data_IF_709816650273
#
_entry.id   IF_709816650273
#
_cell.length_a   1.000
_cell.length_b   1.000
_cell.length_c   1.000
_cell.angle_alpha   90.00
_cell.angle_beta   90.00
_cell.angle_gamma   90.00
#
_symmetry.space_group_name_H-M   'P 1'
#
loop_
_entity.id
_entity.type
_entity.pdbx_description
1 polymer ?
#
# COMPACT_ATOMS: atom_id res chain seq x y z
N UNK A 1 17.75 -20.20 15.94
CA UNK A 1 17.86 -18.98 16.61
C UNK A 1 17.18 -18.02 15.81
N UNK A 2 16.48 -17.62 16.63
CA UNK A 2 15.15 -16.85 16.34
C UNK A 2 15.53 -15.43 16.01
N UNK A 3 15.11 -15.16 14.86
CA UNK A 3 15.48 -13.54 14.59
C UNK A 3 15.12 -12.05 15.43
N UNK A 4 15.96 -11.77 15.65
CA UNK A 4 15.77 -10.23 16.70
C UNK A 4 15.11 -9.71 16.00
N UNK A 5 14.02 -8.96 16.35
CA UNK A 5 13.06 -7.93 15.25
C UNK A 5 13.68 -6.59 15.58
N UNK A 6 14.92 -6.21 16.55
CA UNK A 6 15.49 -4.80 16.50
C UNK A 6 16.54 -4.19 15.37
N UNK A 7 16.95 -5.61 14.92
CA UNK A 7 18.00 -5.24 13.49
C UNK A 7 17.27 -4.68 11.89
N UNK A 8 16.35 -4.47 12.25
CA UNK A 8 15.62 -3.84 10.98
C UNK A 8 15.63 -2.70 11.53
N UNK A 9 15.81 -1.61 12.07
CA UNK A 9 15.52 -1.00 12.59
C UNK A 9 17.18 0.01 12.39
N UNK A 10 18.05 -0.59 12.57
CA UNK A 10 19.44 -0.14 12.55
C UNK A 10 19.76 0.23 11.52
N UNK A 11 19.27 -0.25 10.44
CA UNK A 11 19.56 0.34 8.63
C UNK A 11 18.76 1.10 8.49
N UNK A 12 17.68 1.57 9.35
CA UNK A 12 16.69 2.27 9.16
C UNK A 12 17.02 4.05 9.69
N UNK A 13 17.32 5.13 8.75
CA UNK A 13 17.29 6.07 9.35
C UNK A 13 16.53 7.13 9.95
N UNK A 14 15.63 7.28 9.23
CA UNK A 14 14.15 7.99 9.35
C UNK A 14 12.50 7.40 8.83
N UNK A 15 12.23 7.89 9.04
CA UNK A 15 10.56 7.23 8.55
C UNK A 15 10.23 8.04 7.79
N UNK A 16 9.99 8.23 6.33
CA UNK A 16 10.04 8.56 5.51
C UNK A 16 8.68 9.31 4.75
N UNK A 17 7.62 8.35 4.97
CA UNK A 17 6.19 8.15 4.76
C UNK A 17 5.93 7.24 6.33
N UNK A 18 4.90 7.95 7.34
CA UNK A 18 4.33 7.10 7.52
C UNK A 18 3.35 6.20 7.48
N UNK A 19 2.71 5.64 8.20
CA UNK A 19 1.94 4.32 7.90
C UNK A 19 0.29 4.69 7.69
N UNK A 20 -0.07 5.82 8.18
CA UNK A 20 -0.96 6.87 8.89
C UNK A 20 -1.09 7.54 7.12
N UNK A 21 0.14 8.44 6.98
CA UNK A 21 0.11 9.21 5.56
C UNK A 21 -0.02 8.04 4.13
N UNK A 22 0.11 6.67 4.44
CA UNK A 22 0.04 5.67 3.19
C UNK A 22 -1.54 5.25 3.41
N UNK A 23 -2.15 5.13 4.45
CA UNK A 23 -3.16 4.70 4.41
C UNK A 23 -4.61 6.20 3.84
N UNK A 24 -3.99 7.03 4.35
CA UNK A 24 -4.63 8.37 4.06
C UNK A 24 -4.67 8.33 2.35
N UNK A 25 -3.83 8.23 2.19
CA UNK A 25 -3.33 8.26 0.03
C UNK A 25 -4.11 7.11 -0.72
N UNK A 26 -3.96 5.63 0.23
CA UNK A 26 -4.63 4.51 -0.51
C UNK A 26 -6.15 4.89 -0.48
N UNK A 27 -6.62 5.46 0.34
CA UNK A 27 -8.35 5.78 0.93
C UNK A 27 -8.40 6.49 -0.33
N UNK A 28 -7.97 8.10 -0.32
CA UNK A 28 -8.26 8.92 -1.56
C UNK A 28 -7.71 8.16 -2.92
N UNK A 29 -6.60 7.27 -3.11
CA UNK A 29 -6.85 6.60 -4.42
C UNK A 29 -7.80 6.18 -4.87
N UNK A 30 -7.71 5.17 -4.07
CA UNK A 30 -9.16 4.26 -3.95
C UNK A 30 -10.61 4.53 -4.44
N UNK A 31 -10.94 5.96 -3.67
CA UNK A 31 -12.35 6.65 -3.79
C UNK A 31 -12.23 6.94 -5.48
N UNK A 32 -11.09 7.52 -5.66
CA UNK A 32 -10.85 8.14 -6.87
C UNK A 32 -10.70 7.34 -7.90
N UNK A 33 -10.22 6.25 -8.23
CA UNK A 33 -10.20 4.98 -8.84
C UNK A 33 -11.81 4.69 -9.23
N UNK A 34 -12.84 4.36 -7.81
CA UNK A 34 -13.88 3.81 -7.98
C UNK A 34 -15.09 4.82 -8.90
N UNK A 35 -14.45 6.22 -8.52
CA UNK A 35 -15.31 7.65 -9.47
C UNK A 35 -15.12 6.95 -10.77
N UNK A 36 -14.03 7.42 -11.15
CA UNK A 36 -13.44 7.18 -12.62
C UNK A 36 -13.66 6.06 -13.28
N UNK A 37 -13.78 4.67 -12.48
CA UNK A 37 -14.62 3.57 -13.42
C UNK A 37 -16.04 3.36 -12.23
N UNK A 38 -16.71 4.34 -12.41
CA UNK A 38 -18.12 3.78 -12.01
C UNK A 38 -18.57 2.88 -13.21
N UNK A 39 -19.36 1.97 -12.58
CA UNK A 39 -20.45 1.04 -13.94
C UNK A 39 -19.31 0.13 -15.09
N UNK A 40 -18.45 0.24 -14.51
CA UNK A 40 -16.69 -0.70 -15.19
C UNK A 40 -16.35 -1.90 -14.25
N UNK A 41 -16.14 -2.49 -14.75
CA UNK A 41 -15.66 -3.73 -13.94
C UNK A 41 -13.89 -3.26 -13.94
N UNK A 42 -13.00 -3.37 -12.62
CA UNK A 42 -11.80 -3.51 -12.61
C UNK A 42 -10.71 -4.59 -13.21
N UNK A 43 -9.84 -4.75 -13.66
CA UNK A 43 -8.97 -5.59 -13.71
C UNK A 43 -7.45 -4.69 -12.89
N UNK A 44 -7.48 -5.35 -11.77
CA UNK A 44 -6.02 -4.35 -10.78
C UNK A 44 -4.81 -5.92 -11.43
N UNK A 45 -3.51 -4.95 -11.74
CA UNK A 45 -2.48 -6.26 -11.78
C UNK A 45 -1.02 -5.39 -10.96
N UNK A 46 -0.82 -6.61 -10.34
CA UNK A 46 0.25 -6.31 -9.55
C UNK A 46 1.87 -6.74 -10.04
N UNK A 47 2.96 -6.11 -10.87
CA UNK A 47 3.90 -5.74 -11.17
C UNK A 47 4.83 -6.57 -9.45
N UNK A 48 5.58 -7.88 -9.60
CA UNK A 48 5.97 -8.12 -8.46
C UNK A 48 7.73 -8.07 -8.19
N UNK A 49 8.03 -7.96 -7.19
CA UNK A 49 7.73 -8.04 -5.75
C UNK A 49 7.06 -7.09 -4.75
N UNK A 50 7.37 -6.03 -5.23
CA UNK A 50 7.27 -5.05 -4.13
C UNK A 50 5.83 -4.78 -4.02
N UNK A 51 4.97 -4.90 -5.50
CA UNK A 51 3.60 -4.25 -5.32
C UNK A 51 2.75 -4.35 -4.27
N UNK A 52 3.23 -6.05 -4.25
CA UNK A 52 2.01 -7.04 -3.20
C UNK A 52 1.51 -5.98 -2.23
N UNK A 53 1.92 -5.15 -1.31
CA UNK A 53 1.19 -4.66 0.27
C UNK A 53 0.40 -3.25 -0.43
N UNK A 54 1.29 -2.70 -1.76
CA UNK A 54 0.31 -1.70 -1.76
C UNK A 54 -0.99 -1.93 -2.29
N UNK A 55 -0.94 -3.15 -3.23
CA UNK A 55 -2.30 -3.43 -4.00
C UNK A 55 -3.09 -4.03 -2.60
N UNK A 56 -2.88 -4.69 -2.31
CA UNK A 56 -3.30 -5.11 -1.34
C UNK A 56 -4.42 -4.61 -0.34
N UNK A 57 -3.43 -3.20 0.04
CA UNK A 57 -4.42 -1.91 0.60
C UNK A 57 -5.13 -1.45 -0.58
N UNK A 58 -5.02 -1.21 -1.64
CA UNK A 58 -5.73 -0.36 -2.95
C UNK A 58 -7.02 -1.19 -2.84
N UNK A 59 -6.62 -1.99 -2.86
CA UNK A 59 -8.00 -3.31 -3.12
C UNK A 59 -9.20 -3.04 -2.57
N UNK A 60 -8.84 -3.02 -1.08
CA UNK A 60 -9.81 -2.68 -0.05
C UNK A 60 -10.33 -2.06 0.20
N UNK A 61 -10.24 -0.55 -0.81
CA UNK A 61 -10.84 0.87 -1.22
C UNK A 61 -11.37 1.24 -2.30
N UNK A 62 -11.26 0.70 -3.13
CA UNK A 62 -12.34 0.26 -4.47
C UNK A 62 -13.39 -0.20 -4.37
#
# INVERSE_FOLDING_TARGET
MSPNPSSLYDDVADVLISQEAIQQRVAELGQQITLDFAGSEVLMIAVLKGALLFLADLVRNV
#
